data_IF_570318205779
#
_entry.id   IF_570318205779
#
_cell.length_a   1.000
_cell.length_b   1.000
_cell.length_c   1.000
_cell.angle_alpha   90.00
_cell.angle_beta   90.00
_cell.angle_gamma   90.00
#
_symmetry.space_group_name_H-M   'P 1'
#
loop_
_entity.id
_entity.type
_entity.pdbx_description
1 polymer ?
#
# COMPACT_ATOMS: atom_id res chain seq x y z
N UNK A 1 10.63 -8.90 19.04
CA UNK A 1 10.65 -8.27 20.45
C UNK A 1 10.27 -6.59 19.67
N UNK A 2 11.28 -5.95 18.99
CA UNK A 2 10.15 -4.76 18.36
C UNK A 2 9.73 -4.56 16.78
N UNK A 3 9.87 -5.63 16.45
CA UNK A 3 8.50 -5.97 15.65
C UNK A 3 7.35 -6.11 16.28
N UNK A 4 7.27 -6.96 17.32
CA UNK A 4 5.72 -7.14 17.88
C UNK A 4 5.13 -6.17 19.08
N UNK A 5 6.48 -5.14 19.15
CA UNK A 5 5.81 -4.42 19.78
C UNK A 5 5.18 -3.21 19.40
N UNK A 6 6.35 -3.15 17.90
CA UNK A 6 5.15 -2.10 16.90
C UNK A 6 4.33 -2.68 16.07
N UNK A 7 4.06 -3.86 16.06
CA UNK A 7 2.75 -4.59 15.72
C UNK A 7 1.48 -3.83 16.99
N UNK A 8 2.11 -4.36 18.18
CA UNK A 8 1.14 -4.15 18.84
C UNK A 8 0.62 -2.63 19.47
N UNK A 9 1.70 -1.56 19.08
CA UNK A 9 1.34 -0.59 18.94
C UNK A 9 0.70 0.08 17.47
N UNK A 10 0.46 -0.67 16.93
CA UNK A 10 -0.44 -0.18 15.31
C UNK A 10 -2.05 -0.63 15.38
N UNK A 11 -2.04 -1.77 16.92
CA UNK A 11 -3.21 -2.49 16.72
C UNK A 11 -4.09 -2.01 17.80
N UNK A 12 -3.70 -1.75 18.80
CA UNK A 12 -4.28 -1.15 19.95
C UNK A 12 -5.00 0.27 20.30
N UNK A 13 -4.56 1.05 19.25
CA UNK A 13 -5.17 2.99 19.23
C UNK A 13 -4.95 2.69 17.48
N UNK A 14 -6.21 3.18 17.19
CA UNK A 14 -6.13 3.53 15.91
C UNK A 14 -6.01 5.26 15.14
N UNK A 15 -5.98 5.97 16.10
CA UNK A 15 -5.11 7.95 15.38
C UNK A 15 -4.01 7.32 15.84
N UNK A 16 -3.21 6.43 17.03
CA UNK A 16 -1.98 5.95 17.25
C UNK A 16 -1.19 5.66 16.24
N UNK A 17 -1.69 4.50 15.56
CA UNK A 17 -1.53 3.93 14.16
C UNK A 17 -1.57 4.70 13.30
N UNK A 18 -2.37 5.35 13.01
CA UNK A 18 -2.48 6.29 11.36
C UNK A 18 -1.19 7.45 11.54
N UNK A 19 -1.61 7.85 13.10
CA UNK A 19 -0.22 9.09 12.57
C UNK A 19 1.36 8.39 13.43
N UNK A 20 1.42 7.12 13.49
CA UNK A 20 3.03 6.62 13.62
C UNK A 20 3.11 6.23 12.18
N UNK A 21 1.98 5.89 11.01
CA UNK A 21 2.16 5.53 10.03
C UNK A 21 2.52 6.70 8.97
N UNK A 22 1.95 7.29 9.60
CA UNK A 22 1.91 9.27 8.94
C UNK A 22 4.03 9.19 8.64
N UNK A 23 4.40 9.42 10.20
CA UNK A 23 5.42 10.13 10.12
C UNK A 23 6.05 9.16 10.12
N UNK A 24 6.16 7.65 9.98
CA UNK A 24 7.24 6.93 8.95
C UNK A 24 7.23 7.24 7.22
N UNK A 25 6.06 7.53 7.24
CA UNK A 25 5.80 7.73 5.78
C UNK A 25 7.01 8.97 5.07
N UNK A 26 6.62 10.30 6.31
CA UNK A 26 7.29 11.62 6.01
C UNK A 26 8.89 11.73 6.54
N UNK A 27 9.13 10.70 7.58
CA UNK A 27 10.62 11.13 7.94
C UNK A 27 11.22 9.75 8.00
N UNK A 28 10.73 8.36 7.79
CA UNK A 28 11.30 7.41 7.90
C UNK A 28 12.64 6.81 6.66
N UNK A 29 12.94 5.80 6.47
CA UNK A 29 13.80 4.99 5.59
C UNK A 29 13.53 3.48 5.52
N UNK A 30 14.39 3.09 4.97
CA UNK A 30 14.13 1.29 4.39
C UNK A 30 13.76 0.42 5.98
N UNK A 31 14.05 0.76 7.14
CA UNK A 31 13.60 0.41 8.08
C UNK A 31 12.46 0.67 8.49
N UNK A 32 11.67 1.66 8.91
CA UNK A 32 10.65 2.27 8.53
C UNK A 32 9.42 1.60 7.13
N UNK A 33 10.18 1.41 6.22
CA UNK A 33 9.05 0.54 5.39
C UNK A 33 8.71 -0.50 5.91
N UNK A 34 9.80 -1.51 6.21
CA UNK A 34 9.81 -2.93 7.01
C UNK A 34 8.64 -2.62 8.22
N UNK A 35 8.66 -2.05 8.65
CA UNK A 35 7.65 -2.00 9.86
C UNK A 35 6.86 -1.06 9.41
N UNK A 36 6.43 -0.75 8.38
CA UNK A 36 4.80 -0.35 7.55
C UNK A 36 4.17 -1.48 7.45
N UNK A 37 4.75 -2.53 7.07
CA UNK A 37 4.31 -3.81 6.62
C UNK A 37 3.19 -4.47 7.48
N UNK A 38 3.40 -4.06 8.81
CA UNK A 38 2.09 -4.56 9.55
C UNK A 38 1.27 -3.48 9.98
N UNK A 39 1.09 -2.67 9.32
CA UNK A 39 -0.09 -1.41 9.04
C UNK A 39 -1.29 -1.80 7.92
N UNK A 40 -0.25 -3.13 6.96
CA UNK A 40 -1.35 -3.20 5.77
C UNK A 40 -2.21 -4.33 5.86
N UNK A 41 -2.70 -5.03 7.16
CA UNK A 41 -3.49 -6.06 7.81
C UNK A 41 -4.53 -5.44 8.93
N UNK A 42 -4.29 -3.79 8.96
CA UNK A 42 -5.09 -3.24 10.00
C UNK A 42 -6.39 -3.23 9.08
N UNK A 43 -7.28 -3.36 10.06
CA UNK A 43 -8.55 -3.58 10.07
C UNK A 43 -9.83 -1.94 9.47
N UNK A 44 -8.73 -1.09 9.96
CA UNK A 44 -9.19 0.60 9.27
C UNK A 44 -8.09 1.08 7.85
N UNK A 45 -8.71 1.34 6.73
CA UNK A 45 -8.26 1.87 5.67
C UNK A 45 -6.92 2.94 5.74
N UNK A 46 -7.58 3.81 6.80
CA UNK A 46 -5.97 5.14 6.80
C UNK A 46 -5.49 4.58 7.48
N UNK A 47 -5.30 3.48 8.81
CA UNK A 47 -3.93 2.65 8.67
C UNK A 47 -3.04 2.13 7.40
N UNK A 48 -3.84 1.37 6.60
CA UNK A 48 -3.32 1.00 5.36
C UNK A 48 -2.48 1.55 5.05
N UNK A 49 -3.35 2.59 4.50
CA UNK A 49 -3.14 4.02 3.72
C UNK A 49 -1.49 4.42 3.98
N UNK A 50 -1.35 4.90 5.29
CA UNK A 50 -0.79 4.95 5.98
C UNK A 50 0.62 4.11 5.91
N UNK A 51 0.52 2.73 6.12
CA UNK A 51 1.70 1.79 5.36
C UNK A 51 1.36 2.05 3.75
N UNK A 52 1.03 2.29 3.35
CA UNK A 52 1.55 1.90 1.55
C UNK A 52 1.88 3.27 1.05
N UNK A 53 1.60 4.45 2.17
CA UNK A 53 2.36 6.02 1.78
C UNK A 53 3.96 5.71 2.39
N UNK A 54 4.08 4.88 3.51
CA UNK A 54 5.67 4.69 3.66
C UNK A 54 6.09 3.68 2.93
N UNK A 55 5.86 2.30 2.49
CA UNK A 55 6.41 1.89 1.36
C UNK A 55 6.62 1.85 0.00
N UNK A 56 5.67 2.80 0.00
CA UNK A 56 5.99 3.56 -1.25
C UNK A 56 6.93 4.58 -1.35
N UNK A 57 7.62 5.39 -0.47
CA UNK A 57 8.56 6.67 -0.41
C UNK A 57 9.74 5.61 -0.14
N UNK A 58 9.95 5.14 0.65
CA UNK A 58 10.95 4.27 1.39
C UNK A 58 11.67 2.97 1.24
N UNK A 59 10.31 1.85 0.85
CA UNK A 59 10.65 0.82 0.27
C UNK A 59 11.11 0.20 -0.36
N UNK A 60 11.34 -1.18 -0.54
CA UNK A 60 12.38 -2.30 -1.94
C UNK A 60 11.07 -3.16 -2.31
N UNK A 61 12.22 -3.64 -3.56
CA UNK A 61 11.47 -5.05 -4.20
C UNK A 61 11.06 -6.27 -3.38
N UNK A 62 10.94 -6.09 -2.32
CA UNK A 62 10.54 -7.24 -1.01
C UNK A 62 9.03 -6.78 -0.47
N UNK A 63 8.58 -5.56 -0.70
CA UNK A 63 7.31 -5.31 -0.04
C UNK A 63 6.10 -5.34 -1.61
N UNK A 64 6.46 -5.87 -2.50
CA UNK A 64 5.67 -6.02 -3.50
C UNK A 64 4.44 -7.46 -3.55
N UNK A 65 5.61 -8.58 -2.75
CA UNK A 65 4.37 -9.11 -2.38
C UNK A 65 2.66 -8.51 -1.84
N UNK A 66 3.06 -8.10 -0.68
CA UNK A 66 2.23 -7.57 0.29
C UNK A 66 1.38 -6.25 -0.20
N UNK A 67 1.79 -5.34 -1.33
CA UNK A 67 1.05 -4.72 -1.76
C UNK A 67 0.73 -5.59 -3.21
N UNK A 68 0.70 -6.26 -3.69
CA UNK A 68 -0.01 -6.64 -4.56
C UNK A 68 -1.70 -7.54 -4.51
N UNK A 69 -1.47 -7.69 -3.13
CA UNK A 69 -2.42 -8.57 -2.04
C UNK A 69 -3.46 -7.25 -2.09
N UNK A 70 -3.32 -6.45 -1.65
CA UNK A 70 -4.18 -5.27 -1.60
C UNK A 70 -5.09 -4.61 -3.17
N UNK A 71 -4.07 -4.92 -4.21
CA UNK A 71 -4.85 -4.74 -5.52
C UNK A 71 -6.42 -4.82 -5.30
N UNK A 72 -6.84 -5.97 -4.70
CA UNK A 72 -7.97 -6.25 -4.33
C UNK A 72 -9.15 -5.57 -3.06
N UNK A 73 -8.70 -5.14 -2.26
CA UNK A 73 -8.73 -4.29 -1.30
C UNK A 73 -10.41 -3.92 -1.34
N UNK A 74 -11.40 -4.22 0.19
CA UNK A 74 -12.95 -3.73 0.02
C UNK A 74 -12.53 -2.48 -0.11
N UNK A 75 -12.14 -1.26 0.22
CA UNK A 75 -11.98 -0.10 0.53
C UNK A 75 -11.21 0.46 -1.14
N UNK A 76 -11.62 1.08 -1.66
CA UNK A 76 -11.62 1.67 -3.01
C UNK A 76 -10.35 3.13 -2.78
N UNK A 77 -10.56 3.48 -2.00
CA UNK A 77 -8.91 4.84 -1.51
C UNK A 77 -7.70 3.86 -1.54
N UNK A 78 -8.07 2.85 -0.90
CA UNK A 78 -6.50 1.66 -1.12
C UNK A 78 -6.36 1.16 -2.19
N UNK A 79 -7.12 0.51 -2.86
CA UNK A 79 -7.32 -0.14 -4.32
C UNK A 79 -6.02 1.42 -5.02
N UNK A 80 -7.07 2.28 -5.05
CA UNK A 80 -6.68 3.52 -5.78
C UNK A 80 -4.95 3.31 -5.76
N UNK A 81 -4.47 3.99 -4.08
CA UNK A 81 -3.03 4.28 -4.01
C UNK A 81 -2.18 3.35 -3.91
N UNK A 82 -2.39 2.10 -3.73
CA UNK A 82 -2.01 0.71 -3.93
C UNK A 82 -1.29 0.69 -5.52
N UNK A 83 -2.88 0.96 -6.23
CA UNK A 83 -2.33 0.55 -7.84
C UNK A 83 -1.32 1.82 -8.19
N UNK A 84 -1.30 2.85 -7.75
CA UNK A 84 -0.83 3.69 -7.79
C UNK A 84 0.37 3.73 -7.65
N UNK A 85 0.83 3.14 -6.36
CA UNK A 85 2.09 2.87 -5.80
C UNK A 85 3.01 1.89 -6.44
N UNK A 86 2.16 0.91 -6.52
CA UNK A 86 2.61 -0.19 -8.07
C UNK A 86 3.29 0.70 -9.13
N UNK A 87 2.63 1.01 -10.07
CA UNK A 87 2.65 1.85 -11.29
C UNK A 87 3.82 2.78 -10.37
N UNK A 88 4.23 3.77 -9.98
CA UNK A 88 5.48 4.71 -9.95
C UNK A 88 6.74 4.11 -9.48
N UNK A 89 6.22 2.55 -8.39
CA UNK A 89 7.42 1.82 -8.45
C UNK A 89 8.06 1.08 -9.49
N UNK A 90 7.41 1.26 -10.24
CA UNK A 90 7.29 -0.07 -11.86
C UNK A 90 7.28 -1.16 -11.14
N UNK A 91 6.53 -1.81 -10.21
CA UNK A 91 6.20 -3.32 -10.04
C UNK A 91 6.00 -4.25 -10.64
N UNK A 92 6.50 -4.63 -12.14
CA UNK A 92 6.13 -5.15 -13.43
C UNK A 92 5.12 -6.39 -13.45
N UNK A 93 5.40 -7.10 -12.16
CA UNK A 93 5.23 -8.51 -11.03
C UNK A 93 3.60 -8.33 -11.08
N UNK A 94 3.42 -6.93 -10.36
CA UNK A 94 1.83 -6.57 -10.27
C UNK A 94 0.70 -6.63 -11.62
N UNK A 95 1.38 -6.68 -12.82
CA UNK A 95 0.39 -6.23 -14.03
C UNK A 95 -0.44 -7.36 -14.07
N UNK A 96 -0.23 -8.83 -13.73
CA UNK A 96 -1.70 -9.49 -13.71
C UNK A 96 -2.68 -9.56 -13.12
N UNK A 97 -2.19 -8.77 -11.48
CA UNK A 97 -3.17 -8.47 -10.34
C UNK A 97 -4.03 -7.51 -11.10
N UNK A 98 -3.35 -6.54 -11.36
CA UNK A 98 -4.21 -5.08 -11.66
C UNK A 98 -5.05 -5.29 -13.26
N UNK A 99 -4.51 -6.65 -14.18
CA UNK A 99 -5.45 -6.46 -15.02
C UNK A 99 -6.76 -7.25 -14.63
N UNK A 100 -6.47 -8.31 -13.76
CA UNK A 100 -7.77 -8.63 -13.37
C UNK A 100 -8.50 -7.94 -12.52
N UNK A 101 -8.28 -6.96 -11.57
CA UNK A 101 -8.72 -5.74 -10.78
C UNK A 101 -9.79 -4.95 -11.77
N UNK A 102 -8.72 -4.10 -13.14
CA UNK A 102 -9.39 -3.83 -14.22
C UNK A 102 -11.14 -4.39 -14.65
N UNK A 103 -10.96 -6.10 -14.80
CA UNK A 103 -12.12 -6.58 -15.27
C UNK A 103 -13.55 -6.34 -14.63
N UNK A 104 -13.35 -6.38 -12.97
CA UNK A 104 -14.10 -6.17 -11.92
C UNK A 104 -14.71 -4.80 -11.50
N UNK A 105 -13.92 -3.55 -11.60
CA UNK A 105 -13.52 -2.55 -11.07
C UNK A 105 -14.54 -2.20 -11.59
N UNK A 106 -15.53 -0.73 -10.45
CA UNK A 106 -16.53 -0.47 -10.92
C UNK A 106 -16.48 0.67 -10.36
N UNK A 107 -15.86 1.04 -9.79
CA UNK A 107 -15.62 2.68 -9.77
C UNK A 107 -14.64 3.68 -10.41
N UNK A 108 -15.45 4.54 -10.78
CA UNK A 108 -14.53 5.40 -12.28
C UNK A 108 -13.25 5.91 -12.08
N UNK A 109 -12.69 6.41 -10.66
CA UNK A 109 -11.75 7.08 -10.36
C UNK A 109 -10.27 5.54 -10.15
N UNK A 110 -11.26 4.29 -9.74
CA UNK A 110 -10.03 3.41 -9.78
C UNK A 110 -9.37 3.03 -10.85
N UNK A 111 -10.34 3.21 -11.91
CA UNK A 111 -10.41 2.53 -12.67
C UNK A 111 -9.62 3.38 -13.74
N UNK A 112 -9.75 4.23 -13.71
CA UNK A 112 -8.65 5.68 -14.27
C UNK A 112 -7.08 5.21 -13.72
N UNK A 113 -7.11 5.13 -12.71
CA UNK A 113 -5.93 4.83 -11.28
C UNK A 113 -5.59 3.56 -12.48
N UNK A 114 -5.94 2.36 -12.26
CA UNK A 114 -5.33 1.54 -13.38
C UNK A 114 -4.83 1.36 -14.65
N UNK A 115 -5.35 2.15 -15.21
CA UNK A 115 -4.93 2.71 -16.27
C UNK A 115 -4.01 2.71 -16.64
N UNK A 116 -3.81 4.29 -15.89
CA UNK A 116 -2.65 5.16 -15.80
C UNK A 116 -1.68 4.13 -14.89
N UNK A 117 -1.41 2.93 -14.07
CA UNK A 117 -0.72 2.57 -13.85
C UNK A 117 -0.01 1.16 -14.81
N UNK A 118 -0.90 0.77 -15.53
CA UNK A 118 -0.48 -0.40 -16.69
C UNK A 118 0.33 0.83 -17.43
N UNK A 119 -0.24 2.12 -17.86
CA UNK A 119 0.87 2.40 -18.71
C UNK A 119 2.25 2.70 -18.45
N UNK A 120 2.29 3.24 -16.70
CA UNK A 120 3.58 3.37 -16.22
C UNK A 120 3.95 2.17 -16.54
N UNK A 121 3.55 0.51 -16.24
CA UNK A 121 4.36 -0.58 -16.44
C UNK A 121 4.94 -0.69 -17.59
N UNK A 122 4.55 -0.41 -18.94
CA UNK A 122 4.40 -0.72 -20.12
C UNK A 122 5.60 0.13 -20.61
N UNK A 123 6.04 1.09 -19.99
CA UNK A 123 7.09 1.99 -20.51
C UNK A 123 8.52 1.69 -19.50
#
# INVERSE_FOLDING_TARGET
RARERIARAFGDDVPVAIAAGEALAAFGDAAAARLATALLDHPVPEAVLAGVACIREHGDANDAAELIALVGHPDWTVRADVVQTLGRRRVARAVPAILRRLEVERDAFVRETILDALRRLEG
#
